data_IF_362400119502
#
_entry.id   IF_362400119502
#
_cell.length_a   1.000
_cell.length_b   1.000
_cell.length_c   1.000
_cell.angle_alpha   90.00
_cell.angle_beta   90.00
_cell.angle_gamma   90.00
#
_symmetry.space_group_name_H-M   'P 1'
#
loop_
_entity.id
_entity.type
_entity.pdbx_description
1 polymer ?
#
# COMPACT_ATOMS: atom_id res chain seq x y z
N UNK A 1 -1.89 40.95 -42.43
CA UNK A 1 -1.47 40.25 -41.22
C UNK A 1 -1.78 40.08 -40.01
N UNK A 2 -2.97 39.01 -40.08
CA UNK A 2 -3.51 38.87 -38.87
C UNK A 2 -2.55 37.35 -38.42
N UNK A 3 -2.38 38.14 -36.89
CA UNK A 3 -1.76 36.84 -36.18
C UNK A 3 -3.09 36.05 -35.63
N UNK A 4 -2.86 34.69 -36.02
CA UNK A 4 -4.05 34.09 -34.96
C UNK A 4 -3.01 33.09 -34.06
N UNK A 5 -3.82 33.57 -32.89
CA UNK A 5 -3.31 32.97 -31.39
C UNK A 5 -3.95 31.71 -30.99
N UNK A 6 -3.67 30.63 -31.29
CA UNK A 6 -3.95 29.48 -30.94
C UNK A 6 -3.83 29.39 -29.09
N UNK A 7 -5.25 29.38 -28.77
CA UNK A 7 -5.51 28.82 -27.58
C UNK A 7 -5.39 27.07 -27.38
N UNK A 8 -4.00 26.82 -26.67
CA UNK A 8 -4.46 25.30 -26.55
C UNK A 8 -5.35 25.22 -25.10
N UNK A 9 -6.75 24.58 -25.55
CA UNK A 9 -7.35 24.37 -23.97
C UNK A 9 -6.74 22.69 -23.78
N UNK A 10 -6.07 22.85 -22.87
CA UNK A 10 -5.64 21.60 -21.96
C UNK A 10 -6.94 20.97 -21.46
N UNK A 11 -7.92 20.12 -22.34
CA UNK A 11 -9.05 19.46 -22.11
C UNK A 11 -8.51 18.31 -20.95
N UNK A 12 -8.17 18.80 -19.24
CA UNK A 12 -8.50 17.74 -18.27
C UNK A 12 -9.32 16.66 -18.68
N UNK A 13 -9.38 15.48 -19.12
CA UNK A 13 -10.38 14.09 -18.90
C UNK A 13 -10.55 14.04 -17.75
N UNK A 14 -11.76 14.06 -17.01
CA UNK A 14 -12.11 14.28 -15.71
C UNK A 14 -13.43 12.28 -16.29
N UNK A 15 -12.59 11.63 -15.84
CA UNK A 15 -13.19 9.90 -15.98
C UNK A 15 -13.98 10.30 -14.80
N UNK A 16 -15.67 10.10 -15.23
CA UNK A 16 -16.82 10.53 -14.23
C UNK A 16 -17.70 8.92 -14.34
N UNK A 17 -17.34 8.44 -13.35
CA UNK A 17 -17.58 6.76 -13.05
C UNK A 17 -19.58 7.06 -12.55
N UNK A 18 -19.96 6.97 -13.28
CA UNK A 18 -21.66 7.23 -12.86
C UNK A 18 -21.94 7.05 -11.95
N UNK A 19 -22.37 7.15 -10.41
CA UNK A 19 -22.83 6.33 -9.53
C UNK A 19 -21.89 6.96 -8.10
N UNK A 20 -21.11 6.57 -8.46
CA UNK A 20 -19.80 6.91 -7.29
C UNK A 20 -19.46 8.04 -6.43
N UNK A 21 -20.27 8.97 -6.70
CA UNK A 21 -19.59 10.56 -6.36
C UNK A 21 -18.05 10.81 -6.39
N UNK A 22 -17.19 9.82 -7.12
CA UNK A 22 -15.71 10.47 -7.02
C UNK A 22 -15.67 10.35 -8.35
N UNK A 23 -14.43 11.19 -8.68
CA UNK A 23 -13.47 11.70 -9.75
C UNK A 23 -12.55 11.75 -9.53
N UNK A 24 -11.23 11.88 -9.96
CA UNK A 24 -9.92 12.28 -9.75
C UNK A 24 -9.12 13.16 -10.90
N UNK A 25 -8.57 13.85 -10.24
CA UNK A 25 -7.21 14.29 -10.62
C UNK A 25 -6.49 13.61 -11.82
N UNK A 26 -5.53 14.08 -12.64
CA UNK A 26 -5.02 13.38 -13.68
C UNK A 26 -3.51 13.31 -12.38
N UNK A 27 -2.96 12.06 -12.24
CA UNK A 27 -1.62 11.70 -11.85
C UNK A 27 -0.74 12.92 -12.02
N UNK A 28 -0.13 13.33 -10.56
CA UNK A 28 1.17 14.52 -10.45
C UNK A 28 2.42 13.86 -9.82
N UNK A 29 3.38 13.61 -10.62
CA UNK A 29 4.68 13.52 -9.99
C UNK A 29 4.96 14.11 -9.05
N UNK A 30 4.98 13.87 -7.21
CA UNK A 30 5.64 14.26 -6.47
C UNK A 30 6.64 14.73 -6.14
N UNK A 31 7.55 13.59 -6.82
CA UNK A 31 9.02 13.59 -6.29
C UNK A 31 9.87 12.40 -6.94
N UNK A 32 10.90 12.20 -6.40
CA UNK A 32 11.84 11.21 -6.98
C UNK A 32 12.15 10.65 -5.39
N UNK A 33 12.09 9.58 -4.90
CA UNK A 33 12.51 8.92 -3.72
C UNK A 33 14.26 9.19 -3.94
N UNK A 34 14.47 9.87 -2.90
CA UNK A 34 16.10 10.39 -2.07
C UNK A 34 16.48 9.88 -1.65
N UNK A 35 16.09 8.51 -0.72
CA UNK A 35 16.95 7.76 0.24
C UNK A 35 17.46 6.63 -0.93
N UNK A 36 19.05 6.98 -1.04
CA UNK A 36 19.18 6.44 -2.04
C UNK A 36 19.78 4.62 -1.46
N UNK A 37 19.23 4.31 -0.54
CA UNK A 37 19.02 3.17 0.55
C UNK A 37 17.73 1.78 0.47
N UNK A 38 16.72 2.96 0.23
CA UNK A 38 15.38 2.25 -0.46
C UNK A 38 15.66 2.24 -1.90
N UNK A 39 16.17 0.62 -2.14
CA UNK A 39 16.16 0.03 -3.62
C UNK A 39 15.06 -0.59 -3.83
N UNK A 40 14.46 -1.32 -2.99
CA UNK A 40 12.96 -2.38 -3.48
C UNK A 40 12.21 -2.20 -2.49
N UNK A 41 11.74 -0.79 -2.56
CA UNK A 41 10.31 -0.19 -2.07
C UNK A 41 8.91 -1.10 -2.07
N UNK A 42 8.90 -1.68 -1.01
CA UNK A 42 7.57 -3.13 -1.09
C UNK A 42 6.46 -2.75 -0.40
N UNK A 43 6.80 -1.49 0.64
CA UNK A 43 5.77 -1.12 1.37
C UNK A 43 5.95 0.17 1.70
N UNK A 44 4.74 0.93 1.39
CA UNK A 44 4.80 2.53 1.72
C UNK A 44 3.69 2.91 2.79
N UNK A 45 3.35 3.86 3.78
CA UNK A 45 2.11 4.36 4.46
C UNK A 45 2.14 5.44 4.53
N UNK A 46 1.40 6.63 4.93
CA UNK A 46 1.54 8.38 5.49
C UNK A 46 1.32 7.89 6.89
N UNK A 47 2.59 8.96 7.62
CA UNK A 47 2.24 9.08 9.03
C UNK A 47 0.96 9.37 9.32
N UNK A 48 0.66 9.16 11.18
CA UNK A 48 -0.28 9.13 11.84
C UNK A 48 -0.59 10.74 12.12
N UNK A 49 0.51 11.48 12.13
CA UNK A 49 1.08 12.59 12.95
C UNK A 49 1.77 13.93 12.08
N UNK A 50 1.94 13.62 10.82
CA UNK A 50 2.63 14.10 10.09
C UNK A 50 2.52 14.14 8.54
N UNK A 51 1.30 14.44 8.07
CA UNK A 51 0.93 14.96 6.75
C UNK A 51 1.93 14.49 5.50
N UNK A 52 2.97 15.20 5.90
CA UNK A 52 4.45 15.61 4.91
C UNK A 52 5.52 14.12 4.61
N UNK A 53 4.77 13.34 6.07
CA UNK A 53 5.66 11.80 6.32
C UNK A 53 4.89 10.86 5.66
N UNK A 54 5.92 9.72 4.54
CA UNK A 54 5.73 8.76 4.43
C UNK A 54 6.59 7.84 5.04
N UNK A 55 6.06 6.49 5.57
CA UNK A 55 7.33 5.65 6.27
C UNK A 55 7.06 4.45 4.58
N UNK A 56 8.47 4.18 4.64
CA UNK A 56 8.56 2.82 3.55
C UNK A 56 9.17 1.80 4.30
N UNK A 57 9.34 0.62 3.48
CA UNK A 57 9.96 -0.09 4.19
C UNK A 57 10.92 -1.17 2.79
N UNK A 58 11.89 -1.63 2.86
CA UNK A 58 12.51 -2.41 1.62
C UNK A 58 11.96 -3.95 1.83
N UNK A 59 12.06 -4.52 0.58
CA UNK A 59 11.68 -6.14 0.43
C UNK A 59 12.59 -6.74 0.97
N UNK A 60 12.52 -8.32 0.98
CA UNK A 60 13.60 -9.27 1.64
C UNK A 60 14.92 -9.01 1.17
N UNK A 61 15.49 -9.42 2.45
CA UNK A 61 17.06 -9.60 2.37
C UNK A 61 17.72 -8.59 2.49
N UNK A 62 16.79 -7.34 3.06
CA UNK A 62 17.25 -5.68 3.18
C UNK A 62 17.71 -6.09 4.74
N UNK A 63 18.11 -4.93 5.45
CA UNK A 63 18.20 -4.83 6.98
C UNK A 63 16.90 -4.18 7.32
N UNK A 64 16.64 -4.48 8.65
CA UNK A 64 15.42 -4.09 9.15
C UNK A 64 15.35 -2.44 9.68
N UNK A 65 14.78 -1.89 8.65
CA UNK A 65 15.15 -0.22 8.67
C UNK A 65 13.45 0.19 8.32
N UNK A 66 13.16 1.13 9.00
CA UNK A 66 11.91 2.10 7.95
C UNK A 66 12.65 2.89 7.83
N UNK A 67 12.26 4.03 6.56
CA UNK A 67 12.69 4.46 6.30
C UNK A 67 11.40 5.76 5.83
N UNK A 68 12.16 6.90 6.45
CA UNK A 68 11.34 8.51 6.78
C UNK A 68 11.80 8.94 5.05
N UNK A 69 10.23 9.19 4.79
CA UNK A 69 10.30 10.22 3.42
C UNK A 69 9.48 11.44 3.20
N UNK A 70 9.58 12.27 2.77
CA UNK A 70 9.03 13.63 2.45
C UNK A 70 7.75 12.82 1.46
N UNK A 71 6.58 13.71 1.46
CA UNK A 71 5.62 13.68 0.52
C UNK A 71 6.09 13.75 -0.74
N UNK A 72 7.08 14.35 -1.57
CA UNK A 72 7.80 14.83 -2.10
C UNK A 72 8.90 13.83 -2.67
N UNK A 73 8.70 12.80 -2.30
CA UNK A 73 9.53 11.69 -2.19
C UNK A 73 11.66 12.05 -1.37
N UNK A 74 11.86 13.46 -0.88
CA UNK A 74 13.11 13.51 -0.09
C UNK A 74 13.38 12.72 0.79
N UNK A 75 14.78 12.31 1.39
CA UNK A 75 15.14 11.43 2.19
C UNK A 75 15.18 12.56 3.53
N UNK A 76 14.09 11.84 4.58
CA UNK A 76 14.35 11.96 5.67
C UNK A 76 14.85 11.12 7.06
N UNK A 77 15.51 10.46 6.07
CA UNK A 77 16.57 9.59 6.74
C UNK A 77 15.94 7.98 6.77
N UNK A 78 16.24 7.69 7.91
CA UNK A 78 15.40 6.34 8.42
C UNK A 78 16.05 5.28 9.89
N UNK A 79 15.06 4.78 10.51
CA UNK A 79 15.12 4.03 11.75
C UNK A 79 15.28 2.69 11.91
N UNK A 80 16.35 2.20 12.37
CA UNK A 80 16.58 0.82 12.54
C UNK A 80 15.70 0.24 13.84
N UNK A 81 15.19 -0.81 13.39
CA UNK A 81 13.58 -1.34 14.27
C UNK A 81 14.48 -2.51 14.81
N UNK A 82 14.94 -2.34 16.31
CA UNK A 82 15.09 -3.37 17.43
C UNK A 82 14.34 -5.03 17.52
N UNK A 83 14.81 -5.61 17.45
CA UNK A 83 13.74 -6.92 17.30
C UNK A 83 13.45 -7.73 16.76
N UNK A 84 13.57 -7.14 15.82
CA UNK A 84 13.07 -7.69 14.05
C UNK A 84 14.11 -7.26 13.25
N UNK A 85 13.50 -8.92 12.54
CA UNK A 85 14.31 -8.96 10.68
C UNK A 85 13.77 -8.90 9.96
N UNK A 86 14.24 -8.57 8.80
CA UNK A 86 13.22 -8.51 7.47
C UNK A 86 13.70 -9.74 6.84
N UNK A 87 13.57 -10.66 7.16
CA UNK A 87 13.39 -11.95 6.00
C UNK A 87 12.32 -11.70 4.52
N UNK A 88 11.23 -11.10 4.68
CA UNK A 88 10.89 -11.21 3.22
C UNK A 88 9.72 -10.02 3.67
N UNK A 89 10.26 -8.64 3.92
CA UNK A 89 8.95 -7.53 4.19
C UNK A 89 8.34 -7.25 2.93
N UNK A 90 7.03 -7.10 2.82
CA UNK A 90 6.00 -6.76 1.80
C UNK A 90 5.65 -5.62 1.59
N UNK A 91 4.83 -5.11 2.76
CA UNK A 91 4.27 -4.42 3.47
C UNK A 91 4.36 -3.59 4.64
N UNK A 92 3.47 -2.33 4.72
CA UNK A 92 3.46 -1.52 5.97
C UNK A 92 2.23 -1.09 6.23
N UNK A 93 1.75 -0.82 7.14
CA UNK A 93 0.44 0.60 7.59
C UNK A 93 0.73 0.76 9.08
N UNK A 94 0.37 1.74 8.59
CA UNK A 94 0.15 2.63 9.88
C UNK A 94 -1.31 3.23 10.37
N UNK A 95 -1.36 3.44 12.14
CA UNK A 95 -2.93 3.39 11.98
C UNK A 95 -2.52 4.11 13.83
N UNK A 96 -3.27 4.67 14.14
CA UNK A 96 -3.99 5.21 15.92
C UNK A 96 -4.68 3.85 16.41
N UNK A 97 -3.98 3.70 18.03
CA UNK A 97 -4.55 2.86 18.86
C UNK A 97 -4.21 2.95 20.11
N UNK A 98 -5.43 3.16 20.72
CA UNK A 98 -5.31 3.75 21.95
C UNK A 98 -4.79 5.21 22.33
N UNK A 99 -4.76 6.19 21.47
CA UNK A 99 -4.11 7.34 21.38
C UNK A 99 -2.72 7.61 21.22
N UNK A 100 -2.02 6.37 20.30
CA UNK A 100 -1.24 6.20 20.29
C UNK A 100 -0.78 6.25 18.41
N UNK A 101 -0.01 6.26 17.75
CA UNK A 101 0.63 6.07 16.22
C UNK A 101 1.41 5.29 16.55
N UNK A 102 1.13 4.26 15.96
CA UNK A 102 1.70 2.68 15.53
C UNK A 102 2.05 2.68 14.35
N UNK A 103 2.98 1.36 14.07
CA UNK A 103 3.32 0.88 12.56
C UNK A 103 3.79 -0.50 12.78
N UNK A 104 2.94 -1.22 11.46
CA UNK A 104 2.71 -2.47 11.64
C UNK A 104 3.61 -2.84 10.34
N UNK A 105 5.06 -3.57 10.54
CA UNK A 105 5.55 -4.30 9.14
C UNK A 105 5.39 -5.49 9.41
N UNK A 106 4.87 -5.86 8.07
CA UNK A 106 4.46 -7.29 7.52
C UNK A 106 5.56 -8.19 6.88
N UNK A 107 6.02 -9.04 7.51
CA UNK A 107 7.58 -10.03 6.91
C UNK A 107 6.63 -11.53 6.68
N UNK A 108 5.62 -11.29 5.89
CA UNK A 108 5.35 -12.50 5.00
C UNK A 108 5.49 -12.46 3.91
N UNK A 109 6.10 -12.22 2.80
CA UNK A 109 6.45 -12.66 1.90
C UNK A 109 6.55 -14.11 1.53
N UNK A 110 6.59 -15.06 0.48
CA UNK A 110 6.98 -16.41 0.32
C UNK A 110 6.78 -17.12 -0.78
N UNK A 111 7.28 -16.34 -1.48
CA UNK A 111 7.64 -16.26 -3.12
C UNK A 111 7.83 -17.82 -4.10
N UNK A 112 8.58 -18.67 -2.47
CA UNK A 112 8.14 -20.08 -3.10
C UNK A 112 6.98 -20.93 -2.46
N UNK A 113 6.71 -20.40 -1.64
CA UNK A 113 5.50 -21.12 -0.06
C UNK A 113 6.28 -22.28 0.37
N UNK A 114 7.32 -21.70 1.38
CA UNK A 114 7.99 -22.58 1.52
C UNK A 114 7.83 -22.46 3.44
N UNK A 115 7.32 -21.51 3.61
CA UNK A 115 7.02 -20.72 5.06
C UNK A 115 5.48 -21.35 5.78
N UNK A 116 5.43 -21.62 7.01
CA UNK A 116 4.57 -22.40 7.63
C UNK A 116 4.07 -20.95 8.30
N UNK A 117 4.54 -20.32 9.14
CA UNK A 117 4.61 -18.84 9.84
C UNK A 117 4.78 -17.78 9.35
N UNK A 118 4.43 -16.60 9.52
CA UNK A 118 5.15 -15.30 8.93
C UNK A 118 4.69 -14.72 10.31
N UNK A 119 5.64 -13.09 10.41
CA UNK A 119 5.64 -12.18 11.38
C UNK A 119 4.72 -11.19 10.81
N UNK A 120 4.34 -10.09 11.95
CA UNK A 120 3.55 -9.09 12.02
C UNK A 120 4.84 -8.00 13.22
N UNK A 121 5.20 -7.28 12.66
CA UNK A 121 6.08 -6.52 14.46
C UNK A 121 5.48 -5.33 14.27
N UNK A 122 5.19 -5.20 15.59
CA UNK A 122 4.74 -3.68 15.67
C UNK A 122 5.12 -2.62 16.59
N UNK A 123 5.58 -1.74 16.00
CA UNK A 123 5.96 -0.54 16.85
C UNK A 123 5.35 0.94 17.08
N UNK A 124 5.87 1.75 17.84
CA UNK A 124 5.28 3.17 18.25
C UNK A 124 6.06 3.76 17.08
N UNK A 125 5.12 4.84 16.15
CA UNK A 125 5.39 5.05 15.47
C UNK A 125 6.63 6.57 15.44
N UNK A 126 7.89 6.13 15.06
CA UNK A 126 9.10 7.44 15.20
C UNK A 126 8.73 8.30 15.42
N UNK A 127 9.15 9.33 16.20
CA UNK A 127 8.92 11.07 15.94
C UNK A 127 10.43 11.29 15.38
N UNK A 128 9.86 12.22 14.59
CA UNK A 128 10.96 12.91 14.06
C UNK A 128 11.01 14.43 15.10
N UNK A 129 12.91 14.34 15.06
CA UNK A 129 13.68 15.74 15.73
C UNK A 129 13.89 16.78 14.42
N UNK A 130 12.80 17.61 14.39
CA UNK A 130 12.49 18.27 13.02
C UNK A 130 12.52 18.13 11.78
N UNK A 131 12.70 17.62 10.84
CA UNK A 131 12.76 17.31 9.81
C UNK A 131 13.39 16.50 9.03
N UNK A 132 14.26 15.55 10.06
CA UNK A 132 15.03 14.60 9.60
C UNK A 132 14.89 13.51 10.84
N UNK A 133 15.19 12.58 10.48
CA UNK A 133 15.32 11.11 11.49
C UNK A 133 17.13 10.87 11.29
N UNK A 134 17.64 10.91 12.97
CA UNK A 134 18.83 10.82 13.48
C UNK A 134 19.12 9.51 12.50
N UNK A 135 20.55 9.23 12.04
CA UNK A 135 21.16 8.01 11.72
C UNK A 135 21.47 6.65 12.68
N UNK A 136 21.43 7.09 13.96
CA UNK A 136 21.27 6.72 15.19
C UNK A 136 20.30 5.84 15.58
N UNK A 137 18.91 6.52 15.39
CA UNK A 137 17.78 6.21 15.62
C UNK A 137 17.67 4.91 15.42
N UNK A 138 16.74 4.14 17.18
CA UNK A 138 16.44 2.46 16.98
C UNK A 138 15.28 2.81 17.84
N UNK A 139 14.14 2.05 17.48
CA UNK A 139 13.06 1.91 17.79
C UNK A 139 12.69 0.33 18.52
N UNK A 140 12.53 -0.09 19.23
CA UNK A 140 12.15 -1.28 19.85
C UNK A 140 10.85 -1.73 19.00
N UNK A 141 10.66 -2.93 18.37
CA UNK A 141 9.28 -3.39 18.06
C UNK A 141 8.56 -3.32 19.80
N UNK A 142 7.42 -3.11 19.32
CA UNK A 142 6.71 -3.15 21.05
C UNK A 142 5.66 -4.61 20.87
N UNK A 143 5.32 -5.36 19.86
CA UNK A 143 4.96 -6.66 19.54
C UNK A 143 5.53 -6.96 18.76
N UNK A 144 5.34 -8.50 18.48
CA UNK A 144 5.17 -9.08 16.99
C UNK A 144 3.65 -10.14 17.40
N UNK A 145 3.48 -10.60 16.07
CA UNK A 145 2.53 -11.69 16.18
C UNK A 145 3.09 -12.50 14.71
N UNK A 146 3.32 -13.74 15.68
CA UNK A 146 3.06 -15.12 14.61
C UNK A 146 1.76 -15.58 14.59
N UNK A 147 1.38 -15.71 13.13
CA UNK A 147 0.50 -15.94 12.14
C UNK A 147 0.86 -17.37 11.15
N UNK A 148 -0.35 -18.16 10.78
CA UNK A 148 -0.41 -19.50 9.77
C UNK A 148 -1.66 -19.03 9.27
N UNK A 149 -1.81 -19.34 7.69
CA UNK A 149 -2.81 -19.38 6.76
C UNK A 149 -3.77 -20.64 7.22
N UNK A 150 -5.11 -21.12 7.14
CA UNK A 150 -5.85 -21.96 7.45
C UNK A 150 -5.46 -23.26 6.51
N UNK A 151 -5.24 -23.01 5.32
CA UNK A 151 -5.40 -23.59 4.23
C UNK A 151 -4.20 -23.84 3.45
N UNK A 152 -3.10 -23.97 3.88
CA UNK A 152 -1.67 -23.85 3.30
C UNK A 152 -0.84 -22.89 3.48
N UNK A 153 -0.24 -22.69 2.49
CA UNK A 153 1.16 -21.52 2.47
C UNK A 153 0.81 -20.63 1.46
N UNK A 154 0.89 -19.30 1.75
CA UNK A 154 0.55 -18.34 0.94
C UNK A 154 1.49 -17.37 0.41
N UNK A 155 1.82 -16.52 -0.24
CA UNK A 155 2.65 -15.46 -0.46
C UNK A 155 1.96 -14.19 -0.45
N UNK A 156 2.32 -12.83 -0.29
CA UNK A 156 1.19 -12.31 0.10
C UNK A 156 2.06 -10.79 0.38
N UNK A 157 1.49 -9.37 -0.34
CA UNK A 157 1.84 -8.25 -0.67
C UNK A 157 0.94 -7.19 0.18
N UNK A 158 -0.08 -7.15 0.68
CA UNK A 158 -0.65 -6.11 1.01
C UNK A 158 -0.97 -6.49 2.25
N UNK A 159 -1.10 -5.36 3.33
CA UNK A 159 -1.25 -5.21 4.91
C UNK A 159 -2.17 -4.05 4.94
N UNK A 160 -3.00 -4.03 5.85
CA UNK A 160 -4.05 -2.93 6.19
C UNK A 160 -4.38 -3.08 7.77
N UNK A 161 -4.34 -2.24 8.49
CA UNK A 161 -5.33 -2.27 9.79
C UNK A 161 -6.62 -1.80 9.58
N UNK A 162 -7.50 -2.14 10.24
CA UNK A 162 -9.13 -1.93 10.96
C UNK A 162 -9.13 -1.76 11.87
N UNK A 163 -8.81 -0.44 12.77
CA UNK A 163 -8.61 -0.62 14.20
C UNK A 163 -9.94 -0.11 14.59
N UNK A 164 -11.08 0.17 14.05
CA UNK A 164 -12.45 0.28 14.50
C UNK A 164 -12.69 -0.96 14.77
N UNK A 165 -12.27 -1.80 13.03
CA UNK A 165 -12.94 -3.44 13.01
C UNK A 165 -12.13 -4.26 13.98
N UNK A 166 -11.68 -3.78 14.30
CA UNK A 166 -10.60 -4.48 15.18
C UNK A 166 -9.42 -5.86 14.19
N UNK A 167 -9.31 -5.54 13.43
CA UNK A 167 -8.35 -6.66 12.32
C UNK A 167 -7.64 -6.30 11.76
N UNK A 168 -6.27 -6.91 11.16
CA UNK A 168 -5.41 -7.05 10.81
C UNK A 168 -5.88 -7.21 9.15
N UNK A 169 -5.80 -6.91 8.09
CA UNK A 169 -6.16 -7.59 6.98
C UNK A 169 -4.73 -8.26 6.33
N UNK A 170 -4.73 -9.02 5.17
CA UNK A 170 -3.48 -9.77 4.62
C UNK A 170 -3.92 -10.27 3.09
N UNK A 171 -3.83 -9.66 1.80
CA UNK A 171 -3.94 -9.86 0.47
C UNK A 171 -2.82 -10.42 -0.04
N UNK A 172 -3.40 -12.00 -0.25
CA UNK A 172 -2.21 -12.70 -0.81
C UNK A 172 -1.77 -12.08 -2.65
N UNK A 173 -0.58 -12.51 -3.05
CA UNK A 173 -0.32 -12.43 -4.64
C UNK A 173 -0.30 -12.84 -5.63
N UNK A 174 -0.12 -14.32 -5.03
CA UNK A 174 -0.24 -15.37 -6.04
C UNK A 174 -1.70 -16.33 -6.30
N UNK A 175 -2.39 -16.19 -5.35
CA UNK A 175 -3.64 -16.90 -5.66
C UNK A 175 -4.61 -16.32 -6.74
N UNK A 176 -5.32 -17.45 -7.13
CA UNK A 176 -6.06 -16.72 -8.24
C UNK A 176 -7.70 -17.87 -8.34
N UNK A 177 -8.47 -16.32 -7.99
CA UNK A 177 -8.14 -15.22 -7.50
C UNK A 177 -8.03 -15.07 -6.06
N UNK A 178 -7.17 -13.84 -6.03
CA UNK A 178 -6.42 -13.10 -4.59
C UNK A 178 -7.28 -13.68 -3.35
N UNK A 179 -6.55 -13.96 -2.11
CA UNK A 179 -7.55 -13.97 -0.82
C UNK A 179 -6.95 -13.09 0.11
N UNK A 180 -8.54 -12.65 0.46
CA UNK A 180 -8.55 -11.52 1.56
C UNK A 180 -8.56 -12.46 2.89
N UNK A 181 -7.64 -12.63 4.02
CA UNK A 181 -7.22 -12.98 4.66
C UNK A 181 -7.06 -11.85 5.93
N UNK A 182 -7.74 -12.53 7.15
CA UNK A 182 -8.27 -11.41 8.47
C UNK A 182 -7.30 -11.91 10.20
N UNK A 183 -6.74 -10.81 10.71
CA UNK A 183 -6.07 -11.51 12.08
C UNK A 183 -6.57 -10.38 13.15
N UNK A 184 -7.20 -11.34 14.08
CA UNK A 184 -7.42 -10.14 15.30
C UNK A 184 -6.41 -9.04 15.20
N UNK A 185 -6.85 -7.99 15.46
CA UNK A 185 -5.88 -6.68 15.76
C UNK A 185 -5.55 -6.97 17.52
N UNK A 186 -5.68 -7.51 18.43
CA UNK A 186 -5.39 -7.31 19.50
C UNK A 186 -5.23 -8.88 20.15
N UNK A 187 -4.77 -9.28 19.52
CA UNK A 187 -3.93 -10.95 19.76
C UNK A 187 -3.09 -11.27 21.02
N UNK A 188 -3.74 -12.46 21.61
CA UNK A 188 -2.97 -12.98 22.59
C UNK A 188 -1.58 -13.08 22.40
N UNK A 189 -0.76 -12.08 23.08
CA UNK A 189 0.66 -12.07 23.09
C UNK A 189 1.57 -13.65 23.21
N UNK A 190 2.10 -14.07 22.21
CA UNK A 190 2.77 -15.55 22.15
C UNK A 190 3.20 -15.97 21.95
N UNK A 191 4.06 -17.10 21.39
CA UNK A 191 4.83 -17.80 20.90
C UNK A 191 4.40 -18.89 19.83
N UNK A 192 2.65 -19.00 20.06
CA UNK A 192 1.97 -19.79 19.31
C UNK A 192 1.23 -19.23 18.52
N UNK A 193 0.78 -19.46 16.85
CA UNK A 193 0.79 -18.91 15.81
C UNK A 193 -0.87 -18.43 15.86
N UNK A 194 -1.12 -17.56 15.84
CA UNK A 194 -2.89 -17.45 15.60
C UNK A 194 -3.33 -17.71 13.91
N UNK A 195 -3.92 -18.19 13.80
CA UNK A 195 -4.70 -18.87 12.67
C UNK A 195 -5.68 -17.60 12.06
N UNK A 196 -4.97 -17.24 10.60
CA UNK A 196 -5.58 -16.35 9.85
C UNK A 196 -7.04 -16.60 9.41
N UNK A 197 -8.41 -15.87 9.80
CA UNK A 197 -9.42 -16.47 9.32
C UNK A 197 -9.21 -15.69 7.39
N UNK A 198 -9.80 -16.60 6.72
CA UNK A 198 -10.36 -16.05 5.08
C UNK A 198 -11.74 -15.67 5.50
N UNK A 199 -11.46 -14.32 4.69
CA UNK A 199 -12.39 -13.20 4.96
C UNK A 199 -13.39 -13.29 3.29
N UNK A 200 -12.60 -13.26 1.97
CA UNK A 200 -13.42 -12.75 0.88
C UNK A 200 -12.27 -13.51 0.17
N UNK A 201 -12.55 -13.86 -1.66
CA UNK A 201 -11.81 -13.84 -2.43
C UNK A 201 -11.91 -12.82 -3.38
N UNK A 202 -11.04 -12.12 -3.78
CA UNK A 202 -11.27 -10.79 -4.68
C UNK A 202 -11.07 -10.95 -6.33
N UNK A 203 -12.12 -11.84 -6.53
CA UNK A 203 -12.81 -12.19 -7.80
C UNK A 203 -13.07 -11.27 -8.82
N UNK A 204 -13.20 -9.70 -8.73
CA UNK A 204 -13.48 -8.60 -10.14
C UNK A 204 -12.13 -8.15 -10.13
N UNK A 205 -11.29 -8.29 -9.72
CA UNK A 205 -9.66 -7.91 -10.04
C UNK A 205 -9.74 -8.58 -11.74
N UNK A 206 -9.57 -7.64 -12.83
CA UNK A 206 -9.79 -8.15 -14.12
C UNK A 206 -8.30 -8.67 -13.99
N UNK A 207 -8.61 -9.95 -14.52
CA UNK A 207 -7.57 -11.34 -15.42
C UNK A 207 -6.40 -10.25 -16.61
N UNK A 208 -5.56 -10.61 -16.47
CA UNK A 208 -4.62 -10.02 -17.95
C UNK A 208 -4.92 -9.90 -19.10
N UNK A 209 -5.06 -9.02 -19.90
CA UNK A 209 -5.54 -8.98 -21.22
C UNK A 209 -5.23 -9.52 -22.30
N UNK A 210 -5.18 -10.10 -23.72
CA UNK A 210 -4.48 -10.61 -24.77
C UNK A 210 -3.32 -9.65 -25.19
N UNK A 211 -3.36 -8.27 -24.70
CA UNK A 211 -2.50 -7.34 -25.17
C UNK A 211 -1.41 -7.75 -24.05
N UNK A 212 -1.96 -7.56 -22.72
CA UNK A 212 -0.56 -8.15 -21.52
C UNK A 212 0.04 -9.32 -21.74
N UNK A 213 -0.64 -10.46 -22.49
CA UNK A 213 0.30 -11.25 -22.42
C UNK A 213 1.26 -11.25 -23.54
N UNK A 214 1.06 -10.59 -24.64
CA UNK A 214 2.03 -10.40 -25.55
C UNK A 214 3.45 -9.87 -24.87
N UNK A 215 3.30 -9.30 -23.40
CA UNK A 215 4.67 -9.02 -22.83
C UNK A 215 5.14 -9.62 -21.95
N UNK A 216 6.82 -9.48 -21.78
CA UNK A 216 7.31 -10.46 -20.94
C UNK A 216 6.49 -10.24 -19.27
N UNK A 217 6.44 -11.25 -18.49
CA UNK A 217 5.84 -10.61 -17.29
C UNK A 217 4.20 -10.19 -17.53
N UNK A 218 3.50 -10.03 -18.65
CA UNK A 218 2.39 -10.25 -18.55
C UNK A 218 1.32 -10.89 -18.00
N UNK A 219 1.58 -12.25 -17.62
CA UNK A 219 0.50 -12.77 -16.78
C UNK A 219 0.52 -12.65 -15.55
N UNK A 220 1.61 -11.64 -14.52
CA UNK A 220 1.23 -11.25 -13.32
C UNK A 220 1.08 -9.66 -13.00
N UNK A 221 0.56 -9.17 -14.57
CA UNK A 221 -0.10 -8.04 -14.44
C UNK A 221 -1.36 -7.46 -13.20
N UNK A 222 -2.16 -8.86 -13.29
CA UNK A 222 -3.23 -8.57 -12.25
C UNK A 222 -2.76 -8.88 -10.85
N UNK A 223 -1.52 -9.58 -10.18
CA UNK A 223 -1.60 -9.43 -8.99
C UNK A 223 -1.64 -8.36 -8.04
N UNK A 224 -1.73 -8.22 -7.51
CA UNK A 224 -1.93 -7.53 -6.25
C UNK A 224 -0.32 -7.64 -5.99
N UNK A 225 -0.25 -5.99 -5.58
CA UNK A 225 1.23 -5.70 -5.08
C UNK A 225 1.55 -4.99 -4.09
N UNK A 226 0.22 -4.34 -2.98
CA UNK A 226 -0.13 -3.26 -1.75
C UNK A 226 -1.57 -3.50 -1.55
N UNK A 227 -1.88 -2.99 -0.44
CA UNK A 227 -3.15 -2.38 0.00
C UNK A 227 -2.87 -1.80 0.52
N UNK A 228 -3.53 -0.23 1.09
CA UNK A 228 -4.05 0.36 1.89
C UNK A 228 -5.75 0.54 2.33
N UNK A 229 -5.66 0.87 3.18
CA UNK A 229 -7.75 1.17 4.10
C UNK A 229 -7.36 2.38 4.87
N UNK A 230 -8.38 3.53 4.44
CA UNK A 230 -8.66 4.76 5.04
C UNK A 230 -8.76 4.47 6.54
N UNK A 231 -9.06 5.32 7.55
CA UNK A 231 -9.36 5.52 8.89
C UNK A 231 -10.14 5.13 9.33
N UNK A 232 -11.10 5.55 8.67
CA UNK A 232 -12.67 5.20 8.58
C UNK A 232 -12.91 3.83 8.55
N UNK A 233 -11.88 3.21 8.18
CA UNK A 233 -12.06 1.56 7.45
C UNK A 233 -13.23 1.65 6.22
N UNK A 234 -13.88 2.26 5.49
CA UNK A 234 -14.82 2.42 4.35
C UNK A 234 -13.88 2.41 3.27
N UNK A 235 -13.03 2.50 3.26
CA UNK A 235 -12.06 2.72 1.63
C UNK A 235 -11.15 1.84 1.70
N UNK A 236 -11.14 0.95 0.78
CA UNK A 236 -9.57 -0.04 0.40
C UNK A 236 -9.23 0.04 -1.02
N UNK A 237 -8.18 0.54 -0.87
CA UNK A 237 -7.27 0.49 -2.20
C UNK A 237 -6.46 -0.70 -2.63
N UNK A 238 -6.37 -1.41 -3.47
CA UNK A 238 -5.72 -2.64 -3.66
C UNK A 238 -4.61 -2.31 -5.05
N UNK A 239 -3.60 -2.23 -5.21
CA UNK A 239 -2.75 -2.14 -6.38
C UNK A 239 -2.07 -3.55 -6.77
N UNK A 240 -2.13 -3.43 -8.11
CA UNK A 240 -1.39 -4.21 -9.13
C UNK A 240 -0.40 -3.79 -9.83
N UNK A 241 0.13 -4.51 -10.18
CA UNK A 241 1.44 -4.27 -11.50
C UNK A 241 0.61 -3.25 -12.57
N UNK A 242 -0.91 -3.25 -13.10
CA UNK A 242 -1.44 -2.94 -14.25
C UNK A 242 -1.87 -1.36 -13.64
N UNK A 243 -3.20 -1.82 -12.72
CA UNK A 243 -3.76 -0.64 -11.53
C UNK A 243 -3.89 -0.64 -10.93
N UNK A 244 -4.64 0.24 -10.19
CA UNK A 244 -4.99 0.19 -8.41
C UNK A 244 -6.73 0.21 -8.68
N UNK A 245 -7.25 -0.12 -7.87
CA UNK A 245 -8.46 -0.52 -7.14
C UNK A 245 -9.23 -0.14 -5.98
N UNK A 246 -10.17 0.88 -6.38
CA UNK A 246 -10.29 1.55 -5.18
C UNK A 246 -12.07 0.76 -5.01
N UNK A 247 -12.28 -0.34 -3.67
CA UNK A 247 -13.42 -0.79 -3.03
C UNK A 247 -14.03 0.02 -1.82
N UNK A 248 -15.31 0.57 -1.95
CA UNK A 248 -15.55 1.51 -1.26
C UNK A 248 -17.17 0.75 -0.33
N UNK A 249 -16.75 0.51 0.63
CA UNK A 249 -17.59 0.01 2.06
C UNK A 249 -18.72 0.53 2.27
N UNK A 250 -20.50 0.02 2.73
CA UNK A 250 -21.20 1.29 3.11
C UNK A 250 -20.77 0.63 5.07
N UNK A 251 -21.06 1.64 5.80
CA UNK A 251 -20.36 1.09 7.14
C UNK A 251 -21.37 -0.11 7.96
N UNK A 252 -22.04 -0.70 7.15
CA UNK A 252 -22.51 -1.67 7.73
C UNK A 252 -22.74 -3.04 7.01
N UNK A 253 -21.80 -2.64 5.83
CA UNK A 253 -21.52 -4.03 4.66
C UNK A 253 -20.03 -4.37 5.22
N UNK A 254 -20.33 -5.75 4.92
CA UNK A 254 -18.51 -6.83 5.57
C UNK A 254 -17.84 -6.17 4.31
N UNK A 255 -16.70 -6.65 4.31
CA UNK A 255 -15.54 -6.81 3.55
C UNK A 255 -15.69 -7.90 2.31
N UNK A 256 -15.94 -9.02 3.00
CA UNK A 256 -16.25 -10.02 1.90
C UNK A 256 -17.79 -9.50 0.98
N UNK A 257 -18.67 -9.27 1.23
CA UNK A 257 -19.92 -8.76 0.45
C UNK A 257 -19.08 -7.31 -0.36
N UNK A 258 -18.38 -6.62 -0.20
CA UNK A 258 -17.93 -5.71 -0.98
C UNK A 258 -17.12 -6.08 -1.63
N UNK A 259 -16.05 -6.98 -1.26
CA UNK A 259 -15.22 -7.40 -2.48
C UNK A 259 -15.55 -8.28 -3.95
N UNK A 260 -17.01 -8.85 -3.46
CA UNK A 260 -17.20 -9.38 -4.10
C UNK A 260 -18.37 -8.80 -5.42
N UNK A 261 -18.65 -7.70 -5.02
CA UNK A 261 -18.77 -6.42 -6.22
C UNK A 261 -17.61 -5.58 -7.28
N UNK A 262 -17.71 -5.56 -8.07
CA UNK A 262 -17.01 -4.19 -9.13
C UNK A 262 -16.03 -3.47 -8.54
N UNK A 263 -15.01 -3.55 -8.36
CA UNK A 263 -13.91 -2.21 -7.72
C UNK A 263 -14.68 -0.86 -8.70
N UNK A 264 -13.59 0.46 -8.03
CA UNK A 264 -13.48 1.57 -9.01
C UNK A 264 -12.45 1.53 -9.37
N UNK A 265 -11.59 1.33 -11.17
CA UNK A 265 -10.41 1.51 -11.47
C UNK A 265 -10.08 2.64 -11.75
N UNK A 266 -8.80 2.25 -11.27
CA UNK A 266 -7.59 3.87 -10.97
C UNK A 266 -6.79 3.26 -12.21
N UNK A 267 -6.59 4.22 -13.37
CA UNK A 267 -5.51 3.85 -14.17
C UNK A 267 -3.87 4.53 -13.26
N UNK A 268 -3.17 4.26 -13.76
CA UNK A 268 -1.64 4.11 -13.00
C UNK A 268 -0.84 5.34 -14.13
N UNK A 269 -0.24 6.25 -13.66
CA UNK A 269 0.83 7.21 -14.46
C UNK A 269 1.44 5.58 -15.36
N UNK A 270 1.46 6.11 -16.59
CA UNK A 270 2.41 5.60 -17.67
C UNK A 270 3.77 6.20 -17.10
N UNK A 271 4.89 5.22 -17.46
CA UNK A 271 6.00 5.70 -17.05
C UNK A 271 6.54 6.52 -17.98
N UNK A 272 6.88 7.60 -18.07
CA UNK A 272 7.54 8.77 -18.86
C UNK A 272 8.78 8.13 -19.89
N UNK A 273 9.56 7.39 -18.62
CA UNK A 273 10.64 6.69 -19.19
C UNK A 273 10.56 5.67 -17.88
N UNK A 274 10.38 4.60 -18.87
CA UNK A 274 10.35 2.92 -18.46
C UNK A 274 11.32 2.58 -17.19
N UNK A 275 11.47 3.59 -16.39
CA UNK A 275 12.48 3.63 -15.05
C UNK A 275 11.33 4.07 -13.87
N UNK A 276 10.15 4.61 -14.04
CA UNK A 276 9.80 5.51 -12.73
C UNK A 276 9.17 4.58 -12.07
N UNK A 277 8.53 3.80 -12.70
CA UNK A 277 7.46 2.78 -12.10
C UNK A 277 7.30 1.49 -12.86
N UNK A 278 8.72 0.81 -12.76
CA UNK A 278 8.60 -0.69 -13.02
C UNK A 278 7.78 -1.74 -12.55
N UNK A 279 8.17 -1.53 -11.36
CA UNK A 279 7.56 -2.93 -10.30
C UNK A 279 6.81 -1.90 -9.14
N UNK A 280 5.05 -1.40 -9.81
CA UNK A 280 4.40 -0.94 -8.78
C UNK A 280 3.72 -1.73 -7.25
N UNK A 281 4.93 -1.11 -6.07
CA UNK A 281 4.76 -2.42 -5.42
C UNK A 281 4.34 -0.89 -3.61
N UNK A 282 4.46 -0.11 -4.09
CA UNK A 282 3.53 0.50 -2.93
C UNK A 282 2.54 1.46 -3.09
N UNK A 283 1.40 1.17 -1.79
CA UNK A 283 0.19 2.34 -2.16
C UNK A 283 -0.22 2.84 -1.06
N UNK A 284 -0.22 3.80 -0.91
CA UNK A 284 -1.70 4.34 0.38
C UNK A 284 -1.76 5.50 -0.17
N UNK A 285 -3.18 5.43 1.18
CA UNK A 285 -4.06 7.09 1.11
C UNK A 285 -2.88 8.11 1.57
N UNK A 286 -3.47 9.14 1.59
CA UNK A 286 -2.98 10.41 2.32
C UNK A 286 -3.40 10.53 3.79
N UNK A 287 -2.72 10.82 4.49
CA UNK A 287 -3.23 10.78 5.98
C UNK A 287 -4.68 11.65 6.06
N UNK A 288 -4.97 12.72 4.84
CA UNK A 288 -6.17 13.45 4.98
C UNK A 288 -7.25 12.43 3.95
N UNK A 289 -6.73 11.65 3.17
CA UNK A 289 -7.56 10.74 3.06
C UNK A 289 -8.05 11.48 1.14
N UNK A 290 -7.41 12.33 1.12
CA UNK A 290 -7.42 13.18 -0.46
C UNK A 290 -6.80 12.77 -1.03
N UNK A 291 -5.71 11.95 -1.48
CA UNK A 291 -5.15 11.46 -2.47
C UNK A 291 -4.52 10.03 -1.87
N UNK A 292 -4.10 9.50 -3.05
CA UNK A 292 -3.58 7.98 -3.13
C UNK A 292 -2.01 8.00 -3.70
N UNK A 293 -0.68 7.82 -2.87
CA UNK A 293 0.41 7.75 -3.55
C UNK A 293 0.45 6.57 -4.09
N UNK A 294 1.48 6.38 -5.03
CA UNK A 294 2.33 5.16 -5.66
C UNK A 294 3.44 5.09 -5.87
N UNK A 295 4.14 4.64 -5.12
CA UNK A 295 5.43 4.29 -6.02
C UNK A 295 6.28 2.90 -6.84
N UNK A 296 6.97 2.95 -6.94
CA UNK A 296 7.74 1.80 -7.36
C UNK A 296 9.35 1.24 -7.07
N UNK A 297 9.56 -0.34 -6.75
CA UNK A 297 11.00 -0.74 -6.30
C UNK A 297 12.01 0.53 -7.64
N UNK A 298 13.39 0.48 -7.16
CA UNK A 298 14.10 0.32 -7.85
C UNK A 298 14.37 2.58 -7.52
N UNK A 299 15.87 2.36 -7.68
CA UNK A 299 16.69 3.40 -7.18
C UNK A 299 16.34 4.73 -7.69
N UNK A 300 15.69 5.84 -7.13
CA UNK A 300 15.14 6.88 -7.57
C UNK A 300 13.65 6.47 -8.00
N UNK A 301 13.01 5.68 -7.89
CA UNK A 301 11.79 5.42 -8.53
C UNK A 301 10.85 6.81 -7.99
N UNK A 302 9.86 7.24 -9.33
CA UNK A 302 9.41 7.97 -9.28
C UNK A 302 7.79 8.01 -7.68
N UNK A 303 7.51 8.99 -7.17
CA UNK A 303 6.22 8.96 -6.17
C UNK A 303 5.33 9.83 -6.54
N UNK A 304 4.43 9.59 -7.23
CA UNK A 304 3.17 9.97 -7.82
C UNK A 304 2.09 10.33 -6.50
N UNK A 305 1.07 10.92 -6.83
CA UNK A 305 -0.07 11.38 -5.85
C UNK A 305 -1.11 11.49 -7.17
N UNK A 306 -2.06 10.76 -6.75
CA UNK A 306 -3.56 11.11 -7.57
C UNK A 306 -4.43 11.69 -6.19
N UNK A 307 -4.79 13.30 -6.59
CA UNK A 307 -6.26 13.51 -5.65
C UNK A 307 -7.44 12.75 -6.55
N UNK A 308 -8.41 12.56 -4.95
CA UNK A 308 -9.56 12.40 -5.06
C UNK A 308 -10.19 13.60 -4.45
N UNK A 309 -11.07 13.41 -6.15
CA UNK A 309 -12.19 14.67 -6.16
C UNK A 309 -13.70 14.03 -5.97
N UNK A 310 -14.15 14.38 -4.54
CA UNK A 310 -15.85 14.04 -4.31
C UNK A 310 -16.27 14.92 -5.19
N UNK A 311 -17.09 14.76 -6.68
CA UNK A 311 -18.43 15.55 -6.64
C UNK A 311 -19.75 15.63 -5.44
N UNK A 312 -19.88 16.57 -5.25
CA UNK A 312 -21.47 16.88 -4.55
C UNK A 312 -22.06 16.20 -5.44
N UNK A 313 -22.88 15.82 -4.98
CA UNK A 313 -24.27 15.74 -5.75
C UNK A 313 -25.13 16.45 -6.05
N UNK A 314 -25.15 17.26 -7.06
CA UNK A 314 -26.31 18.33 -7.52
C UNK A 314 -27.64 17.54 -7.71
#
# INVERSE_FOLDING_TARGET
MRVLTLFLILLSFLSLWAGSGLSWADWQKAGWIQAENLIECSGMDTSTTDEDLLWAVNDGGNGPFLFALGADGRDRGRVRILGAVNRDWEALATFRWKDRSMVLIADFGDNQQQHSTHTLYVLEEPQLEGETVSDSMAVPTKWRMIFSYPDGKHDAEGVAVDPIGGRVFILTKRDDPPILFGLPFDPPFGSTPVLAQKIATVEQIPQPTAEDLRYPYGHVRSQPTGMDLTADGLSMTILTYKHAYLYRRLSKRSWAATLGGPPIPIQLPLPQNNRDLKQREAVCFSASEASIYVTSEGRNAGLYRLQIVHTDGQ
#
